data_IF_032794495689
#
_entry.id   IF_032794495689
#
_cell.length_a   1.000
_cell.length_b   1.000
_cell.length_c   1.000
_cell.angle_alpha   90.00
_cell.angle_beta   90.00
_cell.angle_gamma   90.00
#
_symmetry.space_group_name_H-M   'P 1'
#
loop_
_entity.id
_entity.type
_entity.pdbx_description
1 polymer ?
#
# COMPACT_ATOMS: atom_id res chain seq x y z
N UNK A 1 -6.06 2.76 -15.80
CA UNK A 1 -5.09 4.15 -15.66
C UNK A 1 -4.19 4.30 -14.37
N UNK A 2 -3.68 3.91 -13.54
CA UNK A 2 -3.25 4.41 -12.61
C UNK A 2 -2.30 5.68 -12.45
N UNK A 3 -3.37 6.54 -11.42
CA UNK A 3 -2.64 8.01 -11.63
C UNK A 3 -2.00 7.98 -10.71
N UNK A 4 -0.48 8.42 -10.95
CA UNK A 4 0.44 9.04 -10.75
C UNK A 4 0.30 9.91 -9.77
N UNK A 5 1.00 9.72 -8.51
CA UNK A 5 0.33 10.59 -7.57
C UNK A 5 2.06 11.40 -6.99
N UNK A 6 2.19 13.06 -6.87
CA UNK A 6 3.91 13.52 -7.10
C UNK A 6 4.44 13.16 -5.72
N UNK A 7 3.20 12.95 -4.82
CA UNK A 7 4.48 12.28 -3.47
C UNK A 7 4.87 11.44 -3.54
N UNK A 8 4.57 10.33 -4.55
CA UNK A 8 5.18 9.47 -3.99
C UNK A 8 6.15 9.22 -5.11
N UNK A 9 6.01 9.61 -6.52
CA UNK A 9 7.40 9.82 -7.46
C UNK A 9 8.77 10.54 -6.80
N UNK A 10 8.01 11.66 -5.72
CA UNK A 10 9.30 11.93 -4.94
C UNK A 10 9.68 11.06 -3.75
N UNK A 11 9.08 9.99 -3.32
CA UNK A 11 9.40 8.93 -2.38
C UNK A 11 10.24 8.07 -3.13
N UNK A 12 9.41 7.76 -4.45
CA UNK A 12 10.47 7.17 -5.66
C UNK A 12 11.90 7.78 -5.30
N UNK A 13 11.87 8.91 -5.74
CA UNK A 13 13.57 9.31 -6.32
C UNK A 13 14.37 9.77 -4.79
N UNK A 14 13.55 9.37 -3.38
CA UNK A 14 14.48 9.15 -2.09
C UNK A 14 15.17 7.33 -1.73
N UNK A 15 14.53 6.87 -3.16
CA UNK A 15 15.24 5.32 -3.10
C UNK A 15 16.53 5.48 -2.99
N UNK A 16 17.67 5.78 -3.24
CA UNK A 16 18.66 6.55 -3.11
C UNK A 16 19.65 6.96 -2.19
N UNK A 17 18.81 7.58 -1.57
CA UNK A 17 19.06 8.14 -0.19
C UNK A 17 18.81 7.40 1.52
N UNK A 18 19.94 6.86 1.28
CA UNK A 18 19.79 5.93 2.46
C UNK A 18 19.54 6.86 4.29
N UNK A 19 20.12 8.10 4.48
CA UNK A 19 19.86 9.05 5.33
C UNK A 19 18.23 9.30 5.12
N UNK A 20 17.65 9.63 4.03
CA UNK A 20 15.90 10.00 4.01
C UNK A 20 15.52 8.83 4.28
N UNK A 21 15.35 7.76 3.70
CA UNK A 21 15.04 6.23 4.25
C UNK A 21 14.96 6.06 5.67
N UNK A 22 16.20 6.44 5.99
CA UNK A 22 16.20 5.91 7.54
C UNK A 22 15.19 6.58 8.54
N UNK A 23 15.45 8.30 8.06
CA UNK A 23 14.40 9.16 9.03
C UNK A 23 12.83 8.74 8.93
N UNK A 24 12.74 8.33 7.74
CA UNK A 24 10.83 7.78 7.22
C UNK A 24 10.93 6.18 7.93
N UNK A 25 11.63 5.56 8.20
CA UNK A 25 11.67 4.19 8.40
C UNK A 25 11.37 4.48 10.33
N UNK A 26 11.62 5.27 10.57
CA UNK A 26 11.77 5.82 12.26
C UNK A 26 10.01 5.76 12.71
N UNK A 27 9.36 6.30 11.54
CA UNK A 27 7.92 6.48 11.84
C UNK A 27 7.02 4.96 11.71
N UNK A 28 7.96 3.91 11.47
CA UNK A 28 7.38 3.17 11.68
C UNK A 28 7.46 2.24 12.69
N UNK A 29 5.88 2.37 13.26
CA UNK A 29 5.32 1.98 14.33
C UNK A 29 5.03 2.68 15.54
N UNK A 30 5.06 3.74 15.24
CA UNK A 30 4.75 5.12 15.81
C UNK A 30 3.10 5.32 15.17
N UNK A 31 2.33 6.42 15.98
CA UNK A 31 1.30 7.09 15.63
C UNK A 31 1.60 7.91 14.41
N UNK A 32 1.06 7.27 13.52
CA UNK A 32 1.32 8.89 12.14
C UNK A 32 1.05 10.56 12.48
N UNK A 33 2.07 10.46 12.00
CA UNK A 33 2.52 12.17 12.33
C UNK A 33 3.27 12.74 13.59
N UNK A 34 3.50 11.45 14.30
CA UNK A 34 4.42 12.07 15.30
C UNK A 34 5.94 11.93 15.74
N UNK A 35 6.33 11.87 14.35
CA UNK A 35 8.24 11.20 14.29
C UNK A 35 8.20 12.65 13.93
N UNK A 36 9.04 13.48 14.24
CA UNK A 36 9.64 14.94 13.93
C UNK A 36 10.71 14.79 12.71
N UNK A 37 11.46 13.99 12.46
CA UNK A 37 12.87 13.68 11.52
C UNK A 37 11.83 13.45 10.20
N UNK A 38 10.41 13.15 10.39
CA UNK A 38 9.67 12.78 8.77
C UNK A 38 9.08 13.97 8.12
N UNK A 39 9.49 15.14 9.13
CA UNK A 39 8.40 16.48 8.91
C UNK A 39 9.22 17.20 7.41
N UNK A 40 10.18 17.24 7.68
CA UNK A 40 11.16 17.68 6.33
C UNK A 40 10.65 17.20 4.68
N UNK A 41 10.10 15.98 5.09
CA UNK A 41 9.66 14.85 3.65
C UNK A 41 8.68 14.64 3.47
N UNK A 42 7.68 15.11 4.33
CA UNK A 42 6.02 14.86 4.32
C UNK A 42 5.18 15.92 4.38
N UNK A 43 5.99 16.66 5.15
CA UNK A 43 5.38 17.98 5.44
C UNK A 43 5.09 19.62 4.38
N UNK A 44 5.59 19.04 3.06
CA UNK A 44 6.23 19.95 1.93
C UNK A 44 5.12 19.40 1.35
N UNK A 45 4.08 18.53 1.30
CA UNK A 45 3.34 17.66 0.74
C UNK A 45 1.98 17.83 0.68
N UNK A 46 1.73 18.75 2.30
CA UNK A 46 0.36 18.85 3.07
C UNK A 46 -0.07 20.31 2.84
N UNK A 47 -1.09 20.49 2.36
CA UNK A 47 -1.37 21.71 2.33
C UNK A 47 -2.19 22.22 3.62
N UNK A 48 -1.71 23.26 4.24
CA UNK A 48 -2.42 23.74 5.49
C UNK A 48 -3.89 23.34 5.70
N UNK A 49 -4.61 23.24 4.97
CA UNK A 49 -5.98 22.34 5.40
C UNK A 49 -5.86 20.84 5.26
N UNK A 50 -5.23 20.60 5.47
CA UNK A 50 -4.95 19.31 5.13
C UNK A 50 -6.00 18.08 6.27
N UNK A 51 -6.91 17.36 5.95
CA UNK A 51 -7.31 16.82 7.08
C UNK A 51 -7.01 15.61 7.53
N UNK A 52 -6.90 15.67 9.08
CA UNK A 52 -5.80 14.30 10.03
C UNK A 52 -5.83 13.14 9.52
N UNK A 53 -6.98 12.71 8.59
CA UNK A 53 -7.00 11.15 8.42
C UNK A 53 -6.38 11.67 6.97
N UNK A 54 -5.90 12.42 5.88
CA UNK A 54 -5.41 12.48 5.27
C UNK A 54 -3.32 12.77 5.31
N UNK A 55 -3.56 13.14 6.62
CA UNK A 55 -2.28 13.84 6.95
C UNK A 55 -1.56 12.17 7.48
N UNK A 56 -1.89 11.78 8.57
CA UNK A 56 -2.06 10.08 8.71
C UNK A 56 -1.87 9.35 7.43
N UNK A 57 -2.45 9.25 6.05
CA UNK A 57 -2.27 8.46 5.71
C UNK A 57 -0.47 8.67 4.56
N UNK A 58 -0.19 9.83 4.39
CA UNK A 58 1.18 10.60 4.01
C UNK A 58 1.91 10.33 4.95
N UNK A 59 1.96 10.18 6.24
CA UNK A 59 3.06 9.85 6.95
C UNK A 59 3.20 7.90 7.09
N UNK A 60 1.64 7.69 6.99
CA UNK A 60 2.20 5.74 6.69
C UNK A 60 2.44 5.55 5.99
N UNK A 61 2.32 6.28 4.46
CA UNK A 61 2.57 5.84 3.27
C UNK A 61 3.97 5.56 3.05
N UNK A 62 4.87 6.87 3.52
CA UNK A 62 6.13 7.55 3.82
C UNK A 62 6.92 6.18 4.31
N UNK A 63 6.13 5.89 5.54
CA UNK A 63 7.19 5.44 6.37
C UNK A 63 6.85 3.73 6.54
N UNK A 64 5.79 3.33 5.45
CA UNK A 64 5.74 1.92 4.62
C UNK A 64 6.84 2.33 3.68
N UNK A 65 6.66 2.84 2.43
CA UNK A 65 7.89 3.08 1.29
C UNK A 65 9.20 2.54 1.70
N UNK A 66 9.55 4.19 3.02
CA UNK A 66 10.86 3.16 3.47
C UNK A 66 11.41 1.96 3.72
N UNK A 67 10.30 0.91 4.37
CA UNK A 67 10.56 0.13 5.30
C UNK A 67 10.79 -1.01 3.94
N UNK A 68 10.48 -1.06 2.69
CA UNK A 68 9.98 -1.34 1.53
C UNK A 68 10.11 -1.16 0.07
N UNK A 69 11.00 0.09 -0.19
CA UNK A 69 11.51 0.96 -1.48
C UNK A 69 11.74 0.47 -2.85
N UNK A 70 11.00 -0.79 -2.90
CA UNK A 70 10.89 -1.14 -4.18
C UNK A 70 9.35 -0.84 -4.88
N UNK A 71 9.45 -0.11 -5.86
CA UNK A 71 8.41 0.28 -6.41
C UNK A 71 8.34 -0.50 -8.23
N UNK A 72 7.15 -0.43 -8.52
CA UNK A 72 6.93 -0.65 -10.20
C UNK A 72 5.77 -2.35 -9.45
N UNK A 73 5.13 -2.33 -8.55
CA UNK A 73 3.92 -3.18 -8.37
C UNK A 73 2.88 -2.95 -9.51
N UNK A 74 2.03 -3.96 -9.68
CA UNK A 74 0.40 -3.49 -10.62
C UNK A 74 -0.28 -4.53 -10.03
N UNK A 75 -1.42 -3.35 -10.05
CA UNK A 75 -2.57 -3.38 -9.40
C UNK A 75 -2.76 -2.61 -7.76
N UNK A 76 -3.56 -3.57 -6.93
CA UNK A 76 -4.16 -2.80 -5.63
C UNK A 76 -3.44 -3.97 -4.93
N UNK A 77 -2.98 -3.73 -3.38
CA UNK A 77 -3.01 -4.48 -2.54
C UNK A 77 -3.38 -6.08 -2.40
N UNK A 78 -5.00 -6.37 -3.07
CA UNK A 78 -5.31 -7.94 -3.23
C UNK A 78 -4.50 -8.48 -4.14
N UNK A 79 -4.04 -7.96 -5.17
CA UNK A 79 -3.01 -8.11 -6.53
C UNK A 79 -1.60 -8.70 -5.89
N UNK A 80 -1.61 -7.75 -5.08
CA UNK A 80 -0.08 -8.18 -4.39
C UNK A 80 0.32 -9.13 -3.52
N UNK A 81 -1.04 -9.54 -2.54
CA UNK A 81 -1.07 -10.94 -2.04
C UNK A 81 -1.41 -11.91 -2.78
N UNK A 82 -2.60 -11.58 -3.75
CA UNK A 82 -2.58 -12.76 -4.33
C UNK A 82 -0.87 -13.26 -5.63
N UNK A 83 -0.05 -12.54 -5.71
CA UNK A 83 1.01 -13.26 -6.52
C UNK A 83 2.09 -13.57 -5.21
N UNK A 84 1.44 -13.30 -3.95
CA UNK A 84 2.95 -13.88 -2.66
C UNK A 84 2.19 -15.16 -2.21
N UNK A 85 0.71 -15.78 -2.91
CA UNK A 85 0.57 -17.29 -2.57
C UNK A 85 1.46 -18.15 -3.02
N UNK A 86 1.70 -18.69 -1.93
CA UNK A 86 2.31 -20.54 -2.72
C UNK A 86 1.58 -21.08 -3.42
N UNK A 87 2.07 -21.10 -4.65
CA UNK A 87 0.85 -22.45 -5.67
C UNK A 87 0.39 -23.80 -4.91
N UNK A 88 2.10 -24.39 -4.38
CA UNK A 88 2.01 -25.46 -3.97
C UNK A 88 2.05 -25.59 -2.63
N UNK A 89 1.51 -24.36 -1.76
CA UNK A 89 1.44 -24.36 0.05
C UNK A 89 -0.16 -24.14 -0.14
N UNK A 90 -0.04 -24.15 1.83
CA UNK A 90 -1.65 -23.82 2.28
C UNK A 90 -1.59 -22.07 2.08
N UNK A 91 -2.47 -21.79 1.05
CA UNK A 91 -3.28 -20.34 1.20
C UNK A 91 -3.45 -19.84 2.26
N UNK A 92 -3.93 -20.59 3.53
CA UNK A 92 -5.27 -20.46 4.54
C UNK A 92 -4.50 -19.26 5.80
N UNK A 93 -3.55 -19.38 5.66
CA UNK A 93 -2.44 -18.22 6.75
C UNK A 93 -2.61 -16.77 6.06
N UNK A 94 -2.31 -17.37 4.89
CA UNK A 94 -2.08 -15.86 3.78
C UNK A 94 -3.76 -14.77 3.56
N UNK A 95 -4.51 -16.02 3.17
CA UNK A 95 -6.32 -15.38 3.24
C UNK A 95 -6.27 -14.64 4.51
N UNK A 96 -6.37 -15.64 5.98
CA UNK A 96 -6.64 -15.04 6.73
C UNK A 96 -5.94 -14.01 7.34
N UNK A 97 -4.56 -13.48 7.15
CA UNK A 97 -3.83 -11.94 6.98
C UNK A 97 -4.53 -10.99 6.66
N UNK A 98 -4.97 -11.27 4.88
CA UNK A 98 -5.51 -10.36 4.34
C UNK A 98 -6.69 -9.73 4.52
N UNK A 99 -7.79 -11.24 5.27
CA UNK A 99 -9.21 -11.23 5.74
C UNK A 99 -9.19 -9.92 6.81
N UNK A 100 -8.19 -10.25 7.31
CA UNK A 100 -7.90 -8.85 9.14
C UNK A 100 -7.49 -7.99 8.67
N UNK A 101 -6.87 -7.61 7.72
CA UNK A 101 -6.29 -6.60 7.07
C UNK A 101 -7.81 -5.56 6.21
N UNK A 102 -8.80 -6.48 5.72
CA UNK A 102 -10.24 -5.81 4.96
C UNK A 102 -10.68 -5.78 5.96
N UNK A 103 -10.89 -5.71 7.05
CA UNK A 103 -11.81 -5.72 8.26
C UNK A 103 -11.14 -4.80 9.02
N UNK A 104 -9.49 -4.45 8.93
CA UNK A 104 -9.36 -3.26 9.59
C UNK A 104 -10.44 -1.78 9.75
N UNK A 105 -10.22 -1.19 10.82
CA UNK A 105 -10.51 -0.01 11.21
C UNK A 105 -9.29 1.09 10.61
N UNK A 106 -9.73 2.31 10.11
CA UNK A 106 -9.00 3.32 9.43
C UNK A 106 -8.02 3.75 10.84
N UNK A 107 -8.44 3.54 12.06
CA UNK A 107 -7.15 3.72 13.31
C UNK A 107 -6.04 3.03 13.37
N UNK A 108 -6.50 1.30 12.93
CA UNK A 108 -6.01 0.68 13.20
C UNK A 108 -5.01 0.47 11.83
N UNK A 109 -5.16 0.63 10.73
CA UNK A 109 -4.80 0.45 9.24
C UNK A 109 -3.34 0.46 9.59
N UNK A 110 -2.26 1.42 10.28
CA UNK A 110 -1.05 0.96 10.15
C UNK A 110 -0.55 0.12 10.61
N UNK A 111 -1.11 -0.40 11.89
CA UNK A 111 -0.65 -1.99 12.04
C UNK A 111 -0.99 -2.68 11.40
N UNK A 112 -1.76 -3.54 10.73
CA UNK A 112 -2.26 -4.20 9.47
C UNK A 112 -1.60 -3.65 8.70
N UNK A 113 -1.50 -2.90 7.70
CA UNK A 113 -0.57 -2.26 7.00
C UNK A 113 1.26 -2.94 6.59
N UNK A 114 1.63 -2.52 8.27
CA UNK A 114 2.96 -2.29 8.38
C UNK A 114 3.03 -4.19 8.35
N UNK A 115 2.35 -5.20 9.20
CA UNK A 115 2.09 -7.03 8.86
C UNK A 115 2.11 -7.04 7.49
N UNK A 116 1.11 -6.32 6.55
CA UNK A 116 0.78 -6.84 5.15
C UNK A 116 2.09 -6.65 4.50
N UNK A 117 2.66 -5.25 4.61
CA UNK A 117 4.17 -4.71 3.71
C UNK A 117 5.06 -5.65 3.90
N UNK A 118 5.21 -5.89 5.47
CA UNK A 118 5.88 -6.96 5.73
C UNK A 118 6.09 -7.94 5.50
N UNK A 119 5.31 -8.76 5.01
CA UNK A 119 4.99 -10.01 4.39
C UNK A 119 5.27 -10.15 2.75
N UNK A 120 5.08 -9.09 2.52
CA UNK A 120 5.41 -9.02 0.82
C UNK A 120 6.70 -8.71 0.69
N UNK A 121 7.57 -8.13 1.42
CA UNK A 121 8.52 -7.61 1.35
C UNK A 121 9.67 -9.09 1.51
N UNK A 122 8.66 -9.76 2.20
CA UNK A 122 9.76 -11.24 2.72
C UNK A 122 9.71 -12.24 1.95
N UNK A 123 8.49 -12.13 0.65
CA UNK A 123 8.42 -12.35 -0.54
C UNK A 123 9.25 -11.70 -1.83
N UNK A 124 9.22 -10.45 -1.82
CA UNK A 124 9.96 -9.78 -2.77
C UNK A 124 9.09 -9.84 -3.43
N UNK A 125 7.75 -9.13 -2.99
CA UNK A 125 6.76 -8.64 -4.16
C UNK A 125 6.70 -7.32 -4.15
N UNK A 126 7.42 -6.41 -5.18
CA UNK A 126 7.32 -5.37 -5.35
C UNK A 126 5.45 -4.03 -5.35
N UNK A 127 5.68 -3.26 -4.47
CA UNK A 127 4.08 -2.88 -3.96
C UNK A 127 3.77 -1.95 -4.98
N UNK A 128 2.66 -1.47 -5.26
CA UNK A 128 2.15 0.06 -6.00
C UNK A 128 1.72 0.84 -5.17
N UNK A 129 2.90 1.73 -5.36
CA UNK A 129 2.79 2.56 -3.82
C UNK A 129 1.47 4.05 -4.24
N UNK A 130 1.42 3.71 -5.66
CA UNK A 130 0.75 5.22 -6.17
C UNK A 130 -0.91 4.58 -5.72
N UNK A 131 -1.28 3.41 -6.09
CA UNK A 131 -2.79 2.66 -5.90
C UNK A 131 -2.72 2.40 -4.44
N UNK A 132 -1.64 2.43 -3.80
CA UNK A 132 -1.90 2.33 -2.16
C UNK A 132 -2.00 3.37 -1.53
N UNK A 133 -1.37 4.68 -1.58
CA UNK A 133 -2.06 6.07 -1.56
C UNK A 133 -3.49 6.36 -1.66
N UNK A 134 -3.78 6.19 -3.18
CA UNK A 134 -5.51 6.30 -3.68
C UNK A 134 -6.29 5.54 -2.71
N UNK A 135 -5.96 4.12 -2.06
CA UNK A 135 -6.54 3.42 -1.42
C UNK A 135 -6.80 3.34 -0.15
N UNK A 136 -5.45 4.01 0.12
CA UNK A 136 -5.68 4.76 1.89
C UNK A 136 -6.66 5.62 2.03
N UNK A 137 -6.32 6.90 0.93
CA UNK A 137 -7.15 8.22 0.99
C UNK A 137 -8.85 7.93 0.98
N UNK A 138 -9.16 6.90 0.24
CA UNK A 138 -10.15 6.15 0.51
C UNK A 138 -10.93 5.34 1.12
N UNK A 139 -9.91 4.91 2.14
CA UNK A 139 -10.41 3.52 2.66
C UNK A 139 -11.89 3.91 3.97
N UNK A 140 -11.97 5.00 4.40
CA UNK A 140 -12.77 5.45 5.34
C UNK A 140 -14.11 5.40 4.26
N UNK A 141 -14.62 5.13 3.23
CA UNK A 141 -15.78 5.80 2.13
C UNK A 141 -16.76 4.37 3.02
N UNK A 142 -17.97 5.04 3.17
CA UNK A 142 -19.23 4.45 3.50
C UNK A 142 -19.00 3.17 2.82
N UNK A 143 -18.94 3.02 1.76
CA UNK A 143 -19.80 1.74 0.35
C UNK A 143 -18.62 1.49 0.92
N UNK A 144 -17.40 1.16 1.41
CA UNK A 144 -16.19 0.21 1.24
C UNK A 144 -15.33 -0.26 -0.06
N UNK A 145 -15.41 0.35 -1.12
CA UNK A 145 -15.20 -0.13 -2.07
C UNK A 145 -14.05 0.01 -2.81
N UNK A 146 -12.20 0.21 -1.73
CA UNK A 146 -11.36 -0.45 -1.74
C UNK A 146 -11.08 -1.70 -1.08
N UNK A 147 -11.90 -2.09 -0.02
CA UNK A 147 -11.57 -3.45 0.56
C UNK A 147 -12.51 -4.23 -0.72
N UNK A 148 -13.89 -3.84 -1.15
CA UNK A 148 -14.05 -4.72 -1.89
C UNK A 148 -13.51 -4.97 -3.40
N UNK A 149 -12.36 -3.68 -3.58
CA UNK A 149 -11.53 -3.96 -4.82
C UNK A 149 -10.78 -4.50 -4.69
N UNK A 150 -10.01 -4.57 -3.37
CA UNK A 150 -8.65 -5.60 -3.19
C UNK A 150 -9.22 -6.97 -2.92
N UNK A 151 -10.10 -7.56 -2.53
CA UNK A 151 -10.91 -8.37 -2.09
C UNK A 151 -11.29 -9.05 -3.78
N UNK A 152 -11.89 -8.71 -4.00
CA UNK A 152 -11.88 -9.31 -5.68
C UNK A 152 -10.28 -9.43 -6.30
N UNK A 153 -9.70 -8.09 -6.08
CA UNK A 153 -8.55 -8.77 -6.73
C UNK A 153 -7.69 -9.99 -6.12
N UNK A 154 -8.17 -10.31 -5.09
CA UNK A 154 -7.05 -11.49 -4.34
C UNK A 154 -8.04 -12.50 -4.69
N UNK A 155 -9.71 -12.82 -4.18
CA UNK A 155 -10.46 -13.82 -4.50
C UNK A 155 -10.95 -14.07 -5.95
N UNK A 156 -11.08 -12.92 -6.50
CA UNK A 156 -11.36 -12.89 -7.71
C UNK A 156 -10.52 -14.03 -8.90
N UNK A 157 -11.50 -14.81 -9.59
CA UNK A 157 -10.97 -15.15 -10.89
C UNK A 157 -10.50 -14.60 -11.53
N UNK A 158 -9.35 -14.67 -12.54
CA UNK A 158 -8.85 -13.91 -13.13
C UNK A 158 -9.85 -13.88 -14.53
N UNK A 159 -10.36 -12.64 -15.16
CA UNK A 159 -11.39 -12.38 -15.92
C UNK A 159 -10.24 -13.32 -17.00
N UNK A 160 -11.22 -14.47 -17.95
CA UNK A 160 -10.28 -14.70 -19.20
C UNK A 160 -10.34 -13.96 -19.86
N UNK A 161 -8.83 -13.86 -20.63
CA UNK A 161 -8.19 -13.07 -21.27
C UNK A 161 -9.32 -13.68 -22.47
N UNK A 162 -10.37 -12.77 -23.00
CA UNK A 162 -11.26 -12.86 -24.27
C UNK A 162 -10.43 -12.81 -24.97
N UNK A 163 -9.71 -14.12 -25.30
CA UNK A 163 -8.78 -14.28 -26.60
C UNK A 163 -9.79 -14.30 -27.83
N UNK A 164 -9.92 -12.78 -28.09
CA UNK A 164 -9.86 -12.54 -29.63
C UNK A 164 -9.58 -13.09 -30.39
N UNK A 165 -9.69 -14.46 -31.01
CA UNK A 165 -8.87 -15.11 -31.60
C UNK A 165 -9.52 -14.76 -33.21
N UNK A 166 -8.80 -13.65 -33.70
CA UNK A 166 -8.87 -13.53 -35.45
C UNK A 166 -9.45 -14.75 -36.10
N UNK A 167 -9.85 -15.09 -36.20
CA UNK A 167 -10.74 -15.74 -37.88
C UNK A 167 -10.16 -15.03 -39.21
N UNK A 168 -9.10 -15.71 -39.34
CA UNK A 168 -8.61 -15.58 -41.28
C UNK A 168 -9.54 -16.86 -41.40
#
# INVERSE_FOLDING_TARGET
MTQTHPFITYLEGLSGDRAALAALRRGLGQPPGTVADMYRYVVPWLPDDTPPWRETAYYLIAALFAYHPDAGGTGNMGRHFARARDPHGDSTAIERRFTALLAAHPDDLDTYLRQAVGFLRSKEVPVNWHQLLSDLLAWGHPDRYVQKQWANAFWGRPAKETQITEEE
#
